data_IF_455687520742
#
_entry.id   IF_455687520742
#
_cell.length_a   1.000
_cell.length_b   1.000
_cell.length_c   1.000
_cell.angle_alpha   90.00
_cell.angle_beta   90.00
_cell.angle_gamma   90.00
#
_symmetry.space_group_name_H-M   'P 1'
#
loop_
_entity.id
_entity.type
_entity.pdbx_description
1 polymer ?
#
# COMPACT_ATOMS: atom_id res chain seq x y z
N UNK A 1 29.43 4.28 17.76
CA UNK A 1 28.91 4.94 16.65
C UNK A 1 28.09 6.09 17.73
N UNK A 2 28.08 7.38 17.37
CA UNK A 2 27.53 8.17 18.30
C UNK A 2 26.10 8.14 18.23
N UNK A 3 25.47 8.47 19.13
CA UNK A 3 24.00 9.00 19.45
C UNK A 3 23.23 9.85 18.20
N UNK A 4 24.06 10.90 17.68
CA UNK A 4 23.64 12.26 16.91
C UNK A 4 23.59 11.19 15.26
N UNK A 5 24.73 10.25 15.14
CA UNK A 5 24.76 10.14 13.67
C UNK A 5 23.60 8.54 13.72
N UNK A 6 23.39 7.91 14.97
CA UNK A 6 22.18 6.92 14.88
C UNK A 6 21.07 7.79 14.28
N UNK A 7 20.90 9.11 14.83
CA UNK A 7 19.56 9.33 15.20
C UNK A 7 19.37 10.19 13.67
N UNK A 8 20.51 10.71 13.10
CA UNK A 8 20.72 11.14 11.99
C UNK A 8 20.11 10.31 10.52
N UNK A 9 21.03 9.28 10.77
CA UNK A 9 20.85 8.23 9.35
C UNK A 9 19.48 6.95 9.75
N UNK A 10 19.10 6.68 11.10
CA UNK A 10 17.94 5.95 11.18
C UNK A 10 17.05 6.62 11.41
N UNK A 11 16.80 7.31 11.53
CA UNK A 11 15.36 7.88 12.78
C UNK A 11 15.26 9.24 12.01
N UNK A 12 16.12 10.08 11.35
CA UNK A 12 15.82 11.64 10.49
C UNK A 12 15.76 10.82 9.26
N UNK A 13 16.81 10.20 8.37
CA UNK A 13 16.98 10.02 6.65
C UNK A 13 16.00 9.76 6.36
N UNK A 14 15.34 9.73 5.23
CA UNK A 14 15.15 8.40 4.32
C UNK A 14 15.79 7.06 3.82
N UNK A 15 15.25 5.99 3.97
CA UNK A 15 15.93 4.94 4.25
C UNK A 15 16.19 4.75 2.43
N UNK A 16 16.97 3.53 1.62
CA UNK A 16 16.75 3.40 0.37
C UNK A 16 15.74 2.36 0.41
N UNK A 17 15.07 2.47 -0.72
CA UNK A 17 13.88 1.78 -0.70
C UNK A 17 14.08 0.40 -1.26
N UNK A 18 15.07 -0.16 -1.57
CA UNK A 18 15.41 -2.20 -1.89
C UNK A 18 15.34 -2.36 -0.65
N UNK A 19 16.17 -2.54 0.57
CA UNK A 19 16.72 -2.93 2.04
C UNK A 19 15.45 -2.80 2.50
N UNK A 20 14.65 -1.73 2.46
CA UNK A 20 13.48 -1.13 3.56
C UNK A 20 12.37 -2.38 2.49
N UNK A 21 11.81 -2.33 1.57
CA UNK A 21 11.64 -3.46 1.15
C UNK A 21 11.44 -4.47 0.94
N UNK A 22 12.60 -5.18 1.27
CA UNK A 22 12.99 -6.77 1.58
C UNK A 22 12.75 -6.72 3.01
N UNK A 23 13.21 -5.78 3.90
CA UNK A 23 12.80 -6.01 5.52
C UNK A 23 11.26 -6.06 5.20
N UNK A 24 10.62 -5.16 4.39
CA UNK A 24 8.88 -5.15 4.67
C UNK A 24 8.31 -6.76 4.28
N UNK A 25 9.39 -7.30 3.41
CA UNK A 25 9.24 -8.79 2.81
C UNK A 25 8.91 -9.31 3.79
N UNK A 26 10.06 -9.38 4.29
CA UNK A 26 10.84 -10.23 5.37
C UNK A 26 9.95 -10.47 6.47
N UNK A 27 9.31 -9.30 7.25
CA UNK A 27 8.58 -8.50 8.21
C UNK A 27 7.22 -9.00 7.68
N UNK A 28 6.45 -8.68 7.08
CA UNK A 28 5.24 -9.57 6.37
C UNK A 28 5.53 -11.61 6.21
N UNK A 29 6.21 -12.14 5.66
CA UNK A 29 6.33 -13.25 6.15
C UNK A 29 6.42 -13.46 7.41
N UNK A 30 6.88 -12.79 8.57
CA UNK A 30 6.74 -13.82 9.93
C UNK A 30 5.50 -13.22 10.24
N UNK A 31 4.65 -12.18 9.93
CA UNK A 31 3.65 -12.02 10.44
C UNK A 31 2.60 -12.84 9.57
N UNK A 32 2.95 -13.09 8.46
CA UNK A 32 2.15 -14.26 8.00
C UNK A 32 2.10 -15.55 9.11
N UNK A 33 3.23 -16.37 9.15
CA UNK A 33 3.21 -17.47 10.28
C UNK A 33 3.20 -17.33 11.69
N UNK A 34 3.10 -16.37 12.10
CA UNK A 34 2.79 -16.00 13.32
C UNK A 34 0.50 -15.91 13.91
N UNK A 35 0.48 -15.02 12.63
CA UNK A 35 -0.90 -14.53 13.17
C UNK A 35 -1.70 -15.57 11.93
N UNK A 36 -1.23 -16.05 10.83
CA UNK A 36 -2.38 -16.88 9.90
C UNK A 36 -2.88 -15.78 8.86
N UNK A 37 -2.72 -14.41 8.84
CA UNK A 37 -3.25 -13.60 8.13
C UNK A 37 -2.14 -12.72 7.33
N UNK A 38 -2.25 -11.99 6.51
CA UNK A 38 -1.25 -12.00 5.80
C UNK A 38 -1.56 -10.30 5.55
N UNK A 39 -0.23 -9.28 5.09
CA UNK A 39 -0.57 -7.95 5.67
C UNK A 39 -1.69 -6.95 4.38
N UNK A 40 -2.54 -6.73 5.23
CA UNK A 40 -3.77 -6.15 4.72
C UNK A 40 -4.25 -5.06 4.95
N UNK A 41 -4.50 -4.14 4.30
CA UNK A 41 -5.39 -3.01 5.37
C UNK A 41 -6.39 -2.41 4.71
N UNK A 42 -6.39 -2.87 3.14
CA UNK A 42 -8.05 -2.42 2.81
C UNK A 42 -9.54 -3.05 3.40
N UNK A 43 -9.31 -4.60 3.69
CA UNK A 43 -10.31 -5.24 4.55
C UNK A 43 -10.64 -4.16 5.88
N UNK A 44 -9.86 -3.64 6.60
CA UNK A 44 -10.20 -2.81 7.76
C UNK A 44 -10.93 -1.23 7.21
N UNK A 45 -10.17 -0.76 6.35
CA UNK A 45 -10.86 0.43 5.80
C UNK A 45 -12.28 0.34 5.31
N UNK A 46 -12.76 -0.85 4.94
CA UNK A 46 -13.82 -1.55 4.38
C UNK A 46 -14.60 -1.30 5.84
N UNK A 47 -14.46 -1.97 6.48
CA UNK A 47 -15.06 -2.36 8.24
C UNK A 47 -15.42 -1.01 8.60
N UNK A 48 -14.35 -0.10 8.46
CA UNK A 48 -14.77 0.83 9.28
C UNK A 48 -15.73 1.68 8.01
N UNK A 49 -15.19 1.47 6.88
CA UNK A 49 -17.13 1.84 6.29
C UNK A 49 -18.42 1.88 6.28
N UNK A 50 -18.18 0.52 6.74
CA UNK A 50 -19.39 -0.38 7.38
C UNK A 50 -20.03 0.21 8.57
N UNK A 51 -19.11 0.31 9.51
CA UNK A 51 -19.37 0.85 11.12
C UNK A 51 -20.05 1.99 10.75
N UNK A 52 -19.12 3.30 10.06
CA UNK A 52 -19.91 4.77 9.66
C UNK A 52 -21.37 4.72 9.54
N UNK A 53 -21.47 3.57 8.09
CA UNK A 53 -22.93 3.22 7.79
C UNK A 53 -23.93 2.69 8.88
N UNK A 54 -23.25 1.87 9.85
CA UNK A 54 -24.38 1.31 10.55
C UNK A 54 -24.31 2.63 11.75
N UNK A 55 -23.88 3.61 12.14
CA UNK A 55 -24.11 4.38 13.07
C UNK A 55 -25.16 5.29 12.16
N UNK A 56 -25.85 5.48 10.97
CA UNK A 56 -26.24 6.21 10.12
C UNK A 56 -27.58 5.44 10.25
N UNK A 57 -27.49 4.25 10.51
CA UNK A 57 -28.44 3.03 10.95
C UNK A 57 -29.20 2.62 9.65
N UNK A 58 -27.93 2.71 8.98
CA UNK A 58 -27.90 0.92 7.59
C UNK A 58 -27.09 -0.41 8.14
N UNK A 59 -28.42 -1.08 7.96
CA UNK A 59 -27.52 -2.62 8.23
C UNK A 59 -26.79 -3.61 7.24
N UNK A 60 -25.50 -2.55 6.75
CA UNK A 60 -24.67 -2.89 6.11
C UNK A 60 -23.99 -4.33 6.58
N UNK A 61 -24.13 -4.91 7.55
CA UNK A 61 -23.46 -6.29 8.17
C UNK A 61 -24.40 -7.24 7.53
N UNK A 62 -25.43 -6.84 6.54
CA UNK A 62 -26.38 -7.97 6.11
C UNK A 62 -25.98 -8.36 4.40
N UNK A 63 -25.31 -7.04 3.90
CA UNK A 63 -24.75 -7.33 2.81
C UNK A 63 -23.99 -8.83 2.63
N UNK A 64 -23.22 -9.32 1.29
CA UNK A 64 -22.95 -10.45 1.55
C UNK A 64 -21.26 -9.84 1.34
N UNK A 65 -21.02 -8.68 0.42
CA UNK A 65 -19.29 -8.56 0.85
C UNK A 65 -19.07 -8.14 1.94
N UNK A 66 -19.71 -7.80 3.31
CA UNK A 66 -19.38 -7.66 4.40
C UNK A 66 -19.32 -9.01 5.05
N UNK A 67 -20.42 -9.60 4.86
CA UNK A 67 -20.07 -11.07 5.32
C UNK A 67 -19.03 -11.94 5.35
N UNK A 68 -18.49 -11.81 3.95
CA UNK A 68 -16.98 -12.51 3.53
C UNK A 68 -15.72 -11.53 3.88
N UNK A 69 -15.91 -10.39 4.62
CA UNK A 69 -14.86 -9.51 5.35
C UNK A 69 -15.26 -9.64 6.87
N UNK A 70 -16.39 -10.33 7.44
CA UNK A 70 -16.51 -10.17 9.00
C UNK A 70 -16.78 -9.29 9.36
N UNK A 71 -17.81 -8.63 8.89
CA UNK A 71 -17.83 -6.76 9.84
C UNK A 71 -17.69 -7.12 11.44
N UNK A 72 -17.75 -7.83 12.19
CA UNK A 72 -17.98 -8.54 13.45
C UNK A 72 -17.10 -7.62 14.18
N UNK A 73 -17.38 -7.46 15.54
CA UNK A 73 -16.70 -6.71 16.56
C UNK A 73 -15.84 -5.39 16.29
N UNK A 74 -15.38 -5.18 16.84
CA UNK A 74 -14.37 -3.57 16.66
C UNK A 74 -12.86 -3.83 16.47
N UNK A 75 -12.33 -2.40 15.57
CA UNK A 75 -10.69 -2.63 15.37
C UNK A 75 -9.92 -3.42 16.46
N UNK A 76 -10.34 -3.11 17.57
CA UNK A 76 -9.40 -3.47 19.06
C UNK A 76 -9.46 -5.03 18.72
N UNK A 77 -10.52 -5.92 18.39
CA UNK A 77 -10.56 -7.01 18.95
C UNK A 77 -10.35 -8.09 17.42
N UNK A 78 -9.70 -7.36 16.21
CA UNK A 78 -9.33 -7.69 15.10
C UNK A 78 -7.86 -7.65 15.25
N UNK A 79 -6.93 -8.77 14.42
CA UNK A 79 -6.03 -8.93 13.90
C UNK A 79 -5.62 -7.80 13.54
N UNK A 80 -6.08 -7.59 11.90
CA UNK A 80 -6.23 -6.28 11.29
C UNK A 80 -6.37 -4.91 11.64
N UNK A 81 -6.96 -5.04 12.21
CA UNK A 81 -7.11 -3.89 13.01
C UNK A 81 -6.32 -2.87 14.11
N UNK A 82 -5.30 -4.00 14.92
CA UNK A 82 -4.66 -3.90 15.97
C UNK A 82 -3.44 -3.47 14.91
N UNK A 83 -3.05 -4.40 13.85
CA UNK A 83 -2.05 -3.78 13.08
C UNK A 83 -2.09 -2.41 11.66
N UNK A 84 -3.14 -1.90 11.83
CA UNK A 84 -3.92 -0.67 11.57
C UNK A 84 -2.97 0.55 12.56
N UNK A 85 -3.98 -0.02 13.58
CA UNK A 85 -3.41 1.10 14.56
C UNK A 85 -1.72 1.13 14.62
N UNK A 86 -1.61 0.49 15.24
CA UNK A 86 0.12 0.07 15.45
C UNK A 86 0.68 0.98 13.74
N UNK A 87 0.07 0.55 12.75
CA UNK A 87 1.02 1.44 11.78
C UNK A 87 0.72 2.66 11.51
N UNK A 88 -0.48 2.97 12.06
CA UNK A 88 -0.88 4.43 12.02
C UNK A 88 0.23 5.17 13.03
N UNK A 89 0.47 4.66 14.57
CA UNK A 89 1.64 4.66 14.86
C UNK A 89 2.84 4.98 14.97
N UNK A 90 3.34 3.65 13.86
CA UNK A 90 4.20 3.81 13.53
C UNK A 90 4.89 4.95 12.37
N UNK A 91 3.74 5.08 11.54
CA UNK A 91 4.01 6.14 10.61
C UNK A 91 3.93 7.74 10.93
N UNK A 92 3.60 8.01 12.39
CA UNK A 92 3.20 8.91 13.16
C UNK A 92 4.55 9.45 13.68
N UNK A 93 5.13 8.65 14.79
CA UNK A 93 5.72 8.63 14.83
C UNK A 93 7.05 9.03 14.19
N UNK A 94 7.81 8.07 13.31
CA UNK A 94 8.58 8.20 11.88
C UNK A 94 8.36 9.93 11.70
N UNK A 95 7.10 10.23 11.30
CA UNK A 95 6.79 11.52 10.44
C UNK A 95 7.40 12.52 11.28
N UNK A 96 6.71 12.45 12.86
CA UNK A 96 7.20 13.60 13.78
C UNK A 96 9.01 13.48 13.91
N UNK A 97 9.86 12.00 13.95
CA UNK A 97 10.87 12.18 13.79
C UNK A 97 11.80 13.01 12.95
N UNK A 98 11.07 12.91 11.97
CA UNK A 98 12.10 13.58 10.65
C UNK A 98 11.48 15.20 10.55
N UNK A 99 10.69 15.58 11.71
CA UNK A 99 10.00 16.94 11.40
C UNK A 99 8.82 17.13 9.94
N UNK A 100 8.58 16.35 9.74
CA UNK A 100 7.85 16.46 8.39
C UNK A 100 6.04 16.61 8.47
N UNK A 101 5.58 16.36 9.41
CA UNK A 101 4.33 16.82 10.15
C UNK A 101 4.11 17.91 10.13
N UNK A 102 3.31 17.80 8.73
CA UNK A 102 2.73 19.91 8.23
C UNK A 102 1.71 19.70 7.20
N UNK A 103 0.41 20.64 7.67
CA UNK A 103 -0.59 20.06 7.06
C UNK A 103 -0.04 21.41 5.64
N UNK A 104 -0.32 20.53 4.58
CA UNK A 104 -0.06 21.06 3.00
C UNK A 104 -1.65 21.18 2.46
N UNK A 105 -2.25 22.16 2.17
CA UNK A 105 -3.12 22.48 1.28
C UNK A 105 -3.06 22.55 0.08
N UNK A 106 -3.76 21.75 -0.80
CA UNK A 106 -3.79 21.31 -2.23
C UNK A 106 -4.66 22.96 -2.83
N UNK A 107 -3.20 23.20 -4.09
CA UNK A 107 -3.53 24.60 -4.19
C UNK A 107 -4.35 24.49 -5.53
N UNK A 108 -5.16 23.33 -5.96
CA UNK A 108 -6.43 23.57 -7.27
C UNK A 108 -7.07 22.86 -7.48
N UNK A 109 -8.79 22.65 -7.29
CA UNK A 109 -10.04 22.20 -6.88
C UNK A 109 -9.86 21.25 -8.02
N UNK A 110 -9.13 21.36 -9.28
CA UNK A 110 -8.97 20.32 -10.20
C UNK A 110 -8.20 19.09 -9.28
N UNK A 111 -7.27 18.91 -8.45
CA UNK A 111 -6.61 18.35 -7.92
C UNK A 111 -6.97 17.70 -6.68
N UNK A 112 -8.25 18.41 -6.15
CA UNK A 112 -9.05 17.70 -5.19
C UNK A 112 -10.20 16.84 -5.91
N UNK A 113 -11.09 17.05 -6.97
CA UNK A 113 -11.83 16.29 -7.79
C UNK A 113 -11.05 15.11 -8.59
N UNK A 114 -10.00 15.32 -8.59
CA UNK A 114 -9.36 14.14 -9.53
C UNK A 114 -9.09 12.86 -8.03
N UNK A 115 -8.42 13.69 -6.71
CA UNK A 115 -8.39 12.59 -5.71
C UNK A 115 -9.42 12.11 -5.20
N UNK A 116 -10.64 12.53 -5.15
CA UNK A 116 -12.04 11.94 -4.18
C UNK A 116 -12.71 10.84 -5.61
N UNK A 117 -12.70 11.33 -7.28
CA UNK A 117 -13.22 10.27 -7.83
C UNK A 117 -12.51 9.66 -8.71
N UNK A 118 -10.11 9.57 -8.38
CA UNK A 118 -9.97 8.16 -8.92
C UNK A 118 -9.95 7.88 -7.31
N UNK A 119 -9.94 7.88 -6.18
CA UNK A 119 -9.98 7.51 -4.98
C UNK A 119 -11.24 6.77 -5.21
N UNK A 120 -12.60 6.94 -5.50
CA UNK A 120 -13.83 6.39 -5.94
C UNK A 120 -13.24 5.05 -6.72
N UNK A 121 -12.41 5.44 -7.80
CA UNK A 121 -12.27 4.26 -9.11
C UNK A 121 -11.45 3.46 -8.44
N UNK A 122 -10.46 3.74 -7.50
CA UNK A 122 -9.41 2.80 -6.92
C UNK A 122 -10.19 1.61 -5.76
N UNK A 123 -11.03 2.64 -4.56
CA UNK A 123 -11.65 1.77 -3.93
C UNK A 123 -12.86 0.82 -4.72
N UNK A 124 -13.24 0.78 -5.31
CA UNK A 124 -13.64 0.31 -6.40
C UNK A 124 -13.27 -1.04 -6.68
N UNK A 125 -12.28 -0.93 -7.77
CA UNK A 125 -11.39 -1.36 -7.98
C UNK A 125 -11.10 -2.49 -7.59
N UNK A 126 -10.09 -2.00 -6.06
CA UNK A 126 -9.35 -2.74 -4.89
C UNK A 126 -10.61 -3.81 -4.40
N UNK A 127 -12.01 -3.64 -4.00
CA UNK A 127 -12.81 -4.18 -3.43
C UNK A 127 -13.48 -5.30 -4.47
N UNK A 128 -13.56 -4.74 -5.94
CA UNK A 128 -13.92 -5.76 -7.08
C UNK A 128 -12.61 -6.93 -7.07
N UNK A 129 -11.48 -6.93 -7.04
CA UNK A 129 -10.15 -7.54 -6.88
C UNK A 129 -9.84 -8.34 -5.93
N UNK A 130 -10.86 -7.72 -5.07
CA UNK A 130 -11.12 -8.40 -3.40
C UNK A 130 -9.18 -8.47 -2.48
N UNK A 131 -8.62 -7.31 -3.57
CA UNK A 131 -6.90 -6.59 -3.31
C UNK A 131 -6.39 -5.51 -3.28
N UNK A 132 -5.46 -5.21 -3.11
CA UNK A 132 -4.92 -3.70 -3.27
C UNK A 132 -3.73 -3.77 -3.65
N UNK A 133 -2.72 -2.96 -4.04
CA UNK A 133 -1.29 -3.37 -4.16
C UNK A 133 -0.28 -4.46 -2.59
N UNK A 134 -0.71 -3.73 -2.14
CA UNK A 134 -0.47 -4.69 -0.86
C UNK A 134 -0.80 -5.85 -0.81
N UNK A 135 -1.63 -5.71 -0.38
CA UNK A 135 -2.95 -7.38 -0.23
C UNK A 135 -2.94 -8.49 -1.47
N UNK A 136 -3.17 -7.97 -2.59
CA UNK A 136 -2.79 -8.69 -3.96
C UNK A 136 -1.53 -8.95 -4.60
N UNK A 137 -0.58 -7.74 -4.48
CA UNK A 137 0.13 -7.81 -5.48
C UNK A 137 1.56 -8.24 -4.31
N UNK A 138 1.54 -7.26 -3.41
CA UNK A 138 2.86 -7.33 -2.34
C UNK A 138 2.87 -8.91 -1.59
N UNK A 139 1.86 -9.22 -1.05
CA UNK A 139 1.45 -10.42 0.26
C UNK A 139 1.22 -11.39 -0.86
N UNK A 140 -0.03 -11.23 -2.11
CA UNK A 140 -0.52 -12.76 -2.37
C UNK A 140 0.44 -13.22 -3.93
N UNK A 141 1.33 -12.63 -4.38
CA UNK A 141 2.18 -13.14 -5.15
C UNK A 141 2.82 -14.13 -4.51
N UNK A 142 4.11 -13.74 -3.11
CA UNK A 142 4.48 -14.52 -2.00
C UNK A 142 3.52 -15.52 -2.15
N UNK A 143 1.69 -15.80 -1.96
CA UNK A 143 0.84 -17.04 -1.69
C UNK A 143 0.97 -17.79 -2.88
N UNK A 144 1.31 -17.27 -3.45
CA UNK A 144 1.84 -18.55 -5.04
C UNK A 144 -0.29 -18.27 -5.31
N UNK A 145 -0.59 -16.92 -5.47
CA UNK A 145 -2.00 -17.05 -5.81
C UNK A 145 -1.70 -16.83 -6.99
N UNK A 146 -2.90 -17.42 -7.79
CA UNK A 146 -3.08 -16.40 -9.66
C UNK A 146 -3.65 -15.38 -10.11
N UNK A 147 -4.58 -15.26 -9.44
CA UNK A 147 -5.20 -13.98 -8.93
C UNK A 147 -4.54 -12.56 -8.95
N UNK A 148 -3.55 -12.87 -7.83
CA UNK A 148 -2.49 -11.50 -7.79
C UNK A 148 -1.75 -11.28 -9.29
N UNK A 149 -1.59 -12.30 -10.27
CA UNK A 149 -1.11 -12.17 -11.29
C UNK A 149 -1.36 -11.51 -12.10
N UNK A 150 -3.42 -12.19 -12.66
CA UNK A 150 -4.14 -11.14 -13.32
C UNK A 150 -4.52 -9.30 -12.83
N UNK A 151 -4.20 -9.56 -10.97
CA UNK A 151 -4.53 -8.56 -10.80
C UNK A 151 -3.16 -7.45 -11.19
N UNK A 152 -1.75 -7.72 -10.88
CA UNK A 152 -0.61 -7.16 -11.50
C UNK A 152 -0.46 -6.81 -12.44
N UNK A 153 -0.65 -7.25 -13.27
CA UNK A 153 -1.12 -7.12 -14.82
C UNK A 153 -1.86 -6.41 -15.09
N UNK A 154 -2.84 -6.09 -14.83
CA UNK A 154 -4.34 -5.19 -15.19
C UNK A 154 -4.10 -4.14 -14.28
N UNK A 155 -3.49 -4.14 -13.01
CA UNK A 155 -2.98 -3.18 -12.80
C UNK A 155 -1.88 -2.26 -13.18
N UNK A 156 -1.39 -2.88 -13.71
CA UNK A 156 -0.09 -2.59 -14.60
C UNK A 156 -0.70 -1.80 -15.62
N UNK A 157 -1.62 -2.27 -16.48
CA UNK A 157 -2.10 -1.70 -18.05
C UNK A 157 -3.12 -0.98 -17.59
N UNK A 158 -3.57 -0.15 -16.26
CA UNK A 158 -5.06 0.35 -16.15
C UNK A 158 -4.01 1.56 -15.52
N UNK A 159 -3.00 1.41 -14.92
CA UNK A 159 -2.28 2.26 -14.60
C UNK A 159 -1.14 3.14 -15.73
N UNK A 160 -1.02 2.26 -17.05
CA UNK A 160 -0.57 2.91 -18.03
C UNK A 160 -1.29 3.84 -18.18
N UNK A 161 -3.19 3.24 -18.53
CA UNK A 161 -3.93 4.51 -19.00
C UNK A 161 -4.36 5.65 -18.12
N UNK A 162 -4.15 5.28 -17.00
CA UNK A 162 -4.22 6.36 -15.88
C UNK A 162 -3.31 7.43 -15.81
N UNK A 163 -1.85 6.94 -16.78
CA UNK A 163 -1.23 7.83 -16.39
C UNK A 163 -1.07 8.83 -17.74
N UNK A 164 -1.92 8.20 -18.80
CA UNK A 164 -1.80 8.82 -20.32
C UNK A 164 -3.08 9.77 -20.13
N UNK A 165 -4.16 9.87 -19.23
CA UNK A 165 -5.10 10.49 -19.01
C UNK A 165 -4.96 11.44 -17.78
N UNK A 166 -3.89 11.78 -17.39
CA UNK A 166 -3.75 12.77 -16.03
C UNK A 166 -2.67 13.63 -16.63
N UNK A 167 -1.97 13.38 -17.78
CA UNK A 167 -1.12 14.28 -18.92
C UNK A 167 -2.28 14.90 -19.78
N UNK A 168 -3.46 15.06 -19.94
CA UNK A 168 -4.10 15.72 -20.71
C UNK A 168 -4.49 17.19 -20.23
N UNK A 169 -4.43 18.31 -21.31
CA UNK A 169 -4.33 19.17 -20.96
C UNK A 169 -5.22 19.83 -19.93
N UNK A 170 -6.74 19.53 -19.97
CA UNK A 170 -7.95 19.46 -18.72
C UNK A 170 -7.42 19.26 -17.45
N UNK A 171 -6.24 18.56 -17.28
CA UNK A 171 -5.75 18.43 -15.75
C UNK A 171 -4.65 19.05 -15.48
N UNK A 172 -3.92 19.67 -16.39
CA UNK A 172 -2.60 20.87 -16.46
C UNK A 172 -3.46 21.75 -15.32
N UNK A 173 -2.39 21.97 -13.98
CA UNK A 173 -2.80 23.19 -13.11
C UNK A 173 -1.89 24.35 -13.78
N UNK A 174 -2.60 25.21 -14.34
CA UNK A 174 -1.89 26.80 -14.52
C UNK A 174 -1.13 26.83 -13.37
N UNK A 175 0.15 26.76 -13.27
CA UNK A 175 1.29 27.25 -12.49
C UNK A 175 1.66 28.52 -12.55
N UNK A 176 1.00 29.89 -11.76
CA UNK A 176 1.39 31.20 -11.61
C UNK A 176 2.99 30.86 -11.25
N UNK A 177 3.42 31.45 -12.22
CA UNK A 177 4.95 31.68 -11.56
C UNK A 177 5.06 32.76 -11.14
N UNK A 178 5.14 33.15 -9.70
CA UNK A 178 5.58 34.71 -9.13
C UNK A 178 6.74 34.74 -9.20
N UNK A 179 7.34 35.96 -9.62
CA UNK A 179 8.43 36.47 -9.94
C UNK A 179 8.81 36.69 -8.38
N UNK A 180 9.63 36.28 -7.60
CA UNK A 180 10.50 36.90 -6.21
C UNK A 180 12.13 37.64 -6.27
N UNK A 181 12.12 38.52 -5.83
CA UNK A 181 13.06 39.52 -6.15
C UNK A 181 14.18 38.71 -4.99
N UNK A 182 14.07 37.98 -3.93
CA UNK A 182 15.21 37.37 -3.21
C UNK A 182 14.60 35.91 -2.91
N UNK A 183 15.98 35.23 -2.43
CA UNK A 183 15.50 33.78 -1.62
C UNK A 183 14.76 33.83 -0.70
N UNK A 184 13.73 33.07 -0.59
CA UNK A 184 13.00 32.99 0.76
C UNK A 184 14.03 32.06 2.11
N UNK A 185 14.39 33.11 3.08
CA UNK A 185 15.02 32.29 3.86
C UNK A 185 14.85 31.19 4.60
N UNK A 186 15.44 30.16 4.54
CA UNK A 186 15.15 28.79 5.37
C UNK A 186 14.74 29.09 6.40
N UNK A 187 13.59 29.28 7.07
CA UNK A 187 13.54 29.14 8.49
C UNK A 187 13.16 28.14 8.85
N UNK A 188 14.46 27.76 9.73
CA UNK A 188 14.56 26.36 10.58
C UNK A 188 14.12 26.78 11.75
N UNK A 189 13.18 25.83 12.50
CA UNK A 189 13.05 26.24 13.89
C UNK A 189 13.22 25.22 14.46
N UNK A 190 14.95 25.23 14.99
CA UNK A 190 15.09 23.80 15.69
C UNK A 190 14.48 23.31 17.08
N UNK A 191 13.93 24.16 17.63
CA UNK A 191 13.18 24.10 19.11
C UNK A 191 11.85 23.30 18.48
N UNK A 192 11.17 23.64 17.84
CA UNK A 192 9.77 23.01 17.15
C UNK A 192 10.35 21.31 16.83
N UNK A 193 11.71 20.87 16.01
CA UNK A 193 12.10 20.31 15.36
C UNK A 193 12.35 19.21 16.71
N UNK A 194 13.20 19.75 17.57
CA UNK A 194 13.43 18.92 18.81
C UNK A 194 12.11 18.28 19.80
N UNK A 195 11.05 19.56 19.70
CA UNK A 195 9.89 19.52 20.18
C UNK A 195 8.65 17.58 19.68
N UNK A 196 8.69 18.22 18.33
CA UNK A 196 8.26 16.71 17.50
C UNK A 196 8.78 15.50 17.65
N UNK A 197 10.69 15.96 17.87
CA UNK A 197 11.37 14.76 17.75
C UNK A 197 10.63 14.28 19.20
N UNK A 198 10.94 14.85 20.26
CA UNK A 198 10.24 14.03 21.80
C UNK A 198 9.19 13.37 21.38
N UNK A 199 7.53 14.67 21.39
CA UNK A 199 6.48 13.71 20.71
C UNK A 199 6.69 12.30 19.81
N UNK A 200 7.25 12.18 18.96
CA UNK A 200 7.44 11.08 18.16
C UNK A 200 8.41 9.91 19.35
N UNK A 201 9.03 9.91 19.47
CA UNK A 201 9.52 9.11 20.69
C UNK A 201 8.73 8.98 21.81
N UNK A 202 7.56 9.96 22.33
CA UNK A 202 7.25 9.32 22.86
C UNK A 202 5.92 8.56 22.64
N UNK A 203 5.02 9.02 21.70
CA UNK A 203 3.95 8.23 20.69
C UNK A 203 4.92 6.74 20.64
N UNK A 204 5.91 6.71 19.79
CA UNK A 204 6.73 5.12 19.72
C UNK A 204 6.70 4.42 21.02
N UNK A 205 6.99 4.73 22.35
CA UNK A 205 7.09 4.09 23.05
C UNK A 205 5.99 4.01 24.04
N UNK A 206 4.49 4.77 23.43
CA UNK A 206 3.05 4.39 23.71
C UNK A 206 2.70 3.08 23.24
N UNK A 207 3.08 3.19 21.97
CA UNK A 207 2.53 2.06 20.81
C UNK A 207 3.07 0.82 21.20
N UNK A 208 4.50 1.24 21.58
CA UNK A 208 5.30 -0.11 21.75
C UNK A 208 4.53 -0.64 23.46
N UNK A 209 4.44 0.34 24.14
CA UNK A 209 4.45 -0.33 25.78
C UNK A 209 2.37 -0.72 25.98
N UNK A 210 1.87 -0.18 24.82
CA UNK A 210 0.60 -0.60 24.67
C UNK A 210 0.11 -2.22 23.75
N UNK A 211 1.37 -2.15 22.54
CA UNK A 211 1.23 -3.25 22.16
C UNK A 211 1.62 -4.87 22.88
N UNK A 212 2.58 -4.53 23.79
CA UNK A 212 2.94 -5.60 24.99
C UNK A 212 2.21 -5.67 25.73
N UNK A 213 1.40 -4.30 26.36
CA UNK A 213 0.62 -5.04 27.46
C UNK A 213 -0.83 -6.03 27.13
N UNK A 214 -1.55 -5.60 26.08
CA UNK A 214 -1.89 -6.23 24.91
C UNK A 214 -1.71 -7.73 24.49
N UNK A 215 0.30 -8.10 24.19
CA UNK A 215 0.10 -8.98 24.11
C UNK A 215 0.83 -10.11 25.63
N UNK A 216 0.34 -9.61 26.62
CA UNK A 216 0.59 -10.21 27.38
C UNK A 216 -0.92 -10.45 27.38
N UNK A 217 -2.26 -10.31 27.75
CA UNK A 217 -3.73 -10.59 27.14
C UNK A 217 -4.05 -11.46 26.11
N UNK A 218 -3.43 -11.00 25.19
CA UNK A 218 -3.59 -11.76 23.72
C UNK A 218 -2.82 -11.51 22.97
N UNK A 219 -2.09 -12.39 22.43
CA UNK A 219 -0.28 -12.79 22.51
C UNK A 219 -0.45 -12.58 20.81
N UNK A 220 -1.52 -12.83 20.30
CA UNK A 220 -1.75 -12.52 18.23
C UNK A 220 -1.99 -11.34 18.10
N UNK A 221 -2.45 -10.52 19.05
CA UNK A 221 -3.77 -8.90 18.71
C UNK A 221 -1.98 -7.90 19.39
N UNK A 222 -1.47 -8.16 20.11
CA UNK A 222 -0.30 -7.52 21.16
C UNK A 222 0.81 -7.72 19.46
N UNK A 223 1.10 -8.63 19.04
CA UNK A 223 2.41 -8.97 18.39
C UNK A 223 1.79 -8.16 16.65
N UNK A 224 0.24 -8.10 16.41
CA UNK A 224 -0.13 -7.47 15.32
C UNK A 224 0.19 -6.23 15.70
N UNK A 225 0.29 -5.25 16.28
CA UNK A 225 0.07 -4.45 17.03
C UNK A 225 1.97 -4.26 16.34
N UNK A 226 2.32 -4.69 17.34
CA UNK A 226 4.17 -4.65 16.92
C UNK A 226 4.47 -4.65 15.23
N UNK A 227 3.97 -5.73 14.72
CA UNK A 227 4.21 -5.80 13.44
C UNK A 227 3.61 -4.26 12.53
N UNK A 228 2.36 -3.96 13.18
CA UNK A 228 2.19 -2.51 12.48
C UNK A 228 2.93 -1.64 12.83
N UNK A 229 3.41 -1.55 13.75
CA UNK A 229 4.38 -0.09 14.35
C UNK A 229 5.64 -0.52 12.97
N UNK A 230 6.30 -1.78 12.86
CA UNK A 230 7.48 -1.31 12.18
C UNK A 230 6.83 -1.50 10.55
N UNK A 231 5.74 -2.22 10.44
CA UNK A 231 5.29 -1.77 8.65
C UNK A 231 5.19 0.10 9.05
N UNK A 232 4.76 0.42 9.79
CA UNK A 232 4.02 1.99 9.43
C UNK A 232 5.33 2.86 9.47
N UNK A 233 6.75 2.09 9.99
CA UNK A 233 7.97 2.71 10.39
C UNK A 233 8.84 2.61 8.82
N UNK A 234 8.99 1.89 8.11
CA UNK A 234 9.04 0.96 6.78
C UNK A 234 8.45 2.04 5.93
N UNK A 235 7.40 1.88 5.90
CA UNK A 235 6.30 2.80 4.51
C UNK A 235 6.96 4.17 4.57
N UNK A 236 7.01 4.80 6.48
CA UNK A 236 7.29 6.02 5.74
C UNK A 236 8.54 6.83 5.75
N UNK A 237 9.36 5.57 6.51
CA UNK A 237 10.89 6.33 6.51
C UNK A 237 11.48 5.52 5.00
N UNK A 238 11.33 4.49 3.89
CA UNK A 238 11.26 4.49 2.92
C UNK A 238 10.31 4.86 1.56
N UNK A 239 9.11 5.35 2.42
CA UNK A 239 8.11 6.03 1.20
C UNK A 239 8.00 5.13 0.39
N UNK A 240 7.55 3.71 0.59
CA UNK A 240 6.93 2.76 0.08
C UNK A 240 5.83 2.99 -0.50
N UNK A 241 5.87 3.58 -1.89
CA UNK A 241 4.63 4.20 -2.70
C UNK A 241 4.58 3.18 -3.73
N UNK A 242 3.59 2.15 -4.01
CA UNK A 242 2.93 1.31 -4.96
C UNK A 242 2.35 2.00 -6.27
N UNK A 243 2.09 3.13 -5.70
CA UNK A 243 1.44 4.03 -6.62
C UNK A 243 2.24 4.40 -7.24
N UNK A 244 3.65 4.58 -7.23
CA UNK A 244 4.83 5.84 -7.20
C UNK A 244 5.78 4.25 -8.43
N UNK A 245 5.59 3.29 -8.04
CA UNK A 245 6.04 2.18 -8.86
C UNK A 245 5.66 2.08 -10.17
N UNK A 246 4.03 2.20 -10.39
CA UNK A 246 3.08 2.02 -11.46
C UNK A 246 3.48 3.18 -12.19
N UNK A 247 3.18 4.12 -11.69
CA UNK A 247 3.13 5.71 -12.31
C UNK A 247 4.25 6.03 -12.36
N UNK A 248 5.43 6.34 -12.29
CA UNK A 248 6.97 6.71 -12.32
C UNK A 248 7.56 5.97 -13.73
N UNK A 249 7.32 4.56 -13.16
CA UNK A 249 7.38 3.83 -14.68
C UNK A 249 6.95 4.07 -15.94
N UNK A 250 6.16 4.71 -16.18
CA UNK A 250 5.24 5.31 -17.58
C UNK A 250 5.45 6.58 -17.72
N UNK A 251 5.77 7.65 -16.60
CA UNK A 251 5.79 8.97 -17.19
C UNK A 251 6.86 9.50 -17.02
N UNK A 252 8.13 8.66 -15.97
CA UNK A 252 9.30 9.20 -15.76
C UNK A 252 10.03 8.28 -16.18
N UNK A 253 10.26 6.86 -16.29
CA UNK A 253 11.03 5.90 -16.77
C UNK A 253 11.83 5.05 -15.57
N UNK A 254 11.25 5.89 -14.14
CA UNK A 254 12.02 5.50 -12.90
C UNK A 254 11.79 3.90 -12.64
N UNK A 255 12.57 3.37 -12.89
CA UNK A 255 12.10 1.82 -12.20
C UNK A 255 12.87 1.61 -10.72
N UNK A 256 13.45 2.44 -9.89
CA UNK A 256 13.74 2.07 -8.88
C UNK A 256 12.80 1.07 -7.43
N UNK A 257 11.55 1.28 -7.62
CA UNK A 257 10.77 1.38 -6.65
C UNK A 257 9.96 -0.36 -7.16
N UNK A 258 10.01 -0.22 -8.43
CA UNK A 258 9.45 -1.28 -8.97
C UNK A 258 10.51 -2.38 -8.91
N UNK A 259 11.05 -2.43 -9.02
CA UNK A 259 12.84 -3.34 -9.01
C UNK A 259 12.82 -3.40 -7.23
N UNK A 260 13.03 -2.34 -6.20
CA UNK A 260 12.82 -2.99 -5.02
C UNK A 260 11.57 -3.88 -4.87
N UNK A 261 10.31 -3.37 -5.19
CA UNK A 261 8.83 -4.64 -5.08
C UNK A 261 9.54 -5.82 -5.13
N UNK A 262 10.19 -6.12 -6.84
CA UNK A 262 10.35 -7.41 -6.99
C UNK A 262 11.46 -8.44 -5.85
N UNK A 263 12.12 -7.69 -5.63
CA UNK A 263 13.45 -8.25 -4.77
C UNK A 263 12.93 -8.25 -3.14
N UNK A 264 11.73 -7.56 -2.69
CA UNK A 264 10.98 -7.98 -1.61
C UNK A 264 9.76 -9.09 -1.58
N UNK A 265 9.21 -9.38 -2.45
CA UNK A 265 8.82 -10.04 -3.08
C UNK A 265 9.41 -11.46 -3.05
N UNK A 266 9.96 -11.87 -3.78
CA UNK A 266 11.02 -12.85 -4.06
C UNK A 266 11.41 -13.06 -2.65
N UNK A 267 11.76 -12.58 -1.78
CA UNK A 267 12.37 -13.14 -0.76
C UNK A 267 11.35 -13.16 -0.27
N UNK A 268 10.03 -12.40 0.50
CA UNK A 268 9.07 -13.14 0.70
C UNK A 268 8.50 -14.23 0.40
N UNK A 269 8.48 -15.07 -0.77
CA UNK A 269 8.00 -16.07 -1.61
C UNK A 269 8.33 -16.91 -0.94
N UNK A 270 10.26 -17.32 -0.50
CA UNK A 270 10.69 -18.66 0.19
C UNK A 270 10.24 -18.79 1.59
N UNK A 271 10.14 -17.50 2.32
CA UNK A 271 10.03 -18.00 3.49
C UNK A 271 8.39 -17.94 3.83
N UNK A 272 7.52 -17.62 2.65
CA UNK A 272 5.86 -17.84 2.92
C UNK A 272 5.96 -19.67 2.63
N UNK A 273 6.38 -20.16 1.35
CA UNK A 273 6.79 -21.01 1.06
C UNK A 273 6.82 -22.09 2.62
N UNK A 274 8.21 -21.81 3.00
CA UNK A 274 8.48 -22.34 4.00
C UNK A 274 7.01 -22.61 5.49
N UNK A 275 6.63 -21.82 5.41
CA UNK A 275 4.95 -22.01 6.18
C UNK A 275 4.07 -22.80 5.82
N UNK A 276 3.76 -22.55 4.37
CA UNK A 276 2.67 -22.96 3.55
C UNK A 276 3.16 -24.83 4.36
N UNK A 277 4.90 -25.15 3.82
CA UNK A 277 4.83 -26.37 3.75
C UNK A 277 5.05 -26.88 5.10
N UNK A 278 5.25 -25.98 6.42
CA UNK A 278 4.59 -26.39 7.48
C UNK A 278 3.01 -26.34 8.08
N UNK A 279 1.96 -26.30 6.96
CA UNK A 279 0.79 -26.69 6.91
C UNK A 279 0.17 -25.40 7.47
N UNK A 280 0.95 -24.13 7.36
CA UNK A 280 -0.21 -22.54 7.26
C UNK A 280 -0.76 -22.74 6.06
N UNK A 281 -2.35 -22.19 5.72
CA UNK A 281 -2.96 -22.36 4.78
C UNK A 281 -2.63 -20.84 3.96
N UNK A 282 -2.42 -20.81 2.87
CA UNK A 282 -2.36 -20.13 2.15
C UNK A 282 -3.61 -18.63 1.82
N UNK A 283 -3.73 -17.68 1.45
CA UNK A 283 -5.07 -16.96 1.30
C UNK A 283 -4.66 -16.79 -0.12
N UNK A 284 -5.81 -17.17 -0.95
CA UNK A 284 -6.08 -17.20 -2.18
C UNK A 284 -7.09 -16.81 -2.89
N UNK A 285 -7.74 -15.84 -3.49
CA UNK A 285 -8.57 -15.15 -4.24
C UNK A 285 -9.38 -15.88 -5.21
N UNK A 286 -10.34 -15.09 -5.56
CA UNK A 286 -11.26 -16.25 -7.15
C UNK A 286 -10.33 -15.40 -8.24
N UNK A 287 -9.82 -16.62 -9.16
CA UNK A 287 -8.86 -15.93 -10.26
C UNK A 287 -9.88 -15.60 -11.61
N UNK A 288 -10.75 -14.47 -11.27
CA UNK A 288 -11.65 -14.46 -12.17
C UNK A 288 -11.81 -12.99 -13.26
N UNK A 289 -12.78 -12.46 -13.81
CA UNK A 289 -12.90 -11.41 -14.04
C UNK A 289 -12.74 -10.26 -13.43
N UNK A 290 -13.16 -10.55 -11.96
CA UNK A 290 -12.89 -9.60 -11.05
C UNK A 290 -11.81 -9.10 -10.70
N UNK A 291 -10.80 -10.05 -10.80
CA UNK A 291 -9.21 -9.45 -10.60
C UNK A 291 -8.48 -8.97 -11.68
N UNK A 292 -9.18 -9.10 -13.37
CA UNK A 292 -8.57 -8.03 -14.25
C UNK A 292 -9.91 -6.78 -14.58
N UNK A 293 -10.94 -6.35 -13.92
CA UNK A 293 -11.50 -5.38 -14.43
C UNK A 293 -11.42 -4.82 -12.73
N UNK A 294 -11.23 -5.34 -11.76
CA UNK A 294 -10.89 -4.22 -10.30
C UNK A 294 -9.31 -4.16 -10.76
N UNK A 295 -8.44 -4.75 -11.41
CA UNK A 295 -7.31 -4.47 -11.26
C UNK A 295 -6.96 -3.17 -12.36
N UNK A 296 -7.71 -3.38 -13.23
CA UNK A 296 -7.60 -2.05 -14.44
C UNK A 296 -7.77 -1.20 -13.46
N UNK A 297 -9.39 -1.15 -13.19
CA UNK A 297 -9.83 0.25 -12.43
C UNK A 297 -9.24 0.75 -11.40
N UNK A 298 -8.54 -0.23 -10.65
CA UNK A 298 -7.37 0.12 -9.61
C UNK A 298 -6.18 1.03 -10.14
N UNK A 299 -6.06 0.13 -10.78
CA UNK A 299 -4.51 0.62 -11.35
C UNK A 299 -4.55 2.28 -12.20
N UNK A 300 -5.83 2.74 -12.96
CA UNK A 300 -6.01 3.95 -13.32
C UNK A 300 -6.65 4.95 -12.01
N UNK A 301 -7.79 4.42 -11.23
CA UNK A 301 -7.81 5.23 -9.92
C UNK A 301 -6.61 6.00 -8.96
N UNK A 302 -5.63 4.57 -9.08
CA UNK A 302 -4.21 5.03 -8.19
C UNK A 302 -3.38 6.12 -8.52
N UNK A 303 -3.54 5.93 -10.00
CA UNK A 303 -2.96 7.10 -10.75
C UNK A 303 -3.54 8.67 -10.92
N UNK A 304 -4.93 8.55 -11.24
CA UNK A 304 -5.40 9.50 -10.73
C UNK A 304 -5.46 10.54 -9.47
N UNK A 305 -6.04 9.31 -8.83
CA UNK A 305 -6.16 10.01 -7.36
C UNK A 305 -4.38 10.51 -6.84
N UNK A 306 -3.22 9.78 -6.95
CA UNK A 306 -2.14 9.89 -6.79
C UNK A 306 -1.45 9.38 -5.44
N UNK A 307 -2.24 8.37 -4.94
CA UNK A 307 -2.14 7.62 -4.02
C UNK A 307 -2.76 6.16 -4.33
N UNK A 308 -2.93 4.86 -3.77
CA UNK A 308 -3.25 4.23 -3.02
C UNK A 308 -3.38 3.55 -2.03
N UNK A 309 -4.13 2.84 -1.12
CA UNK A 309 -4.85 2.92 0.74
C UNK A 309 -3.49 3.20 1.32
N UNK A 310 -2.58 1.99 1.15
CA UNK A 310 -1.57 2.62 1.74
C UNK A 310 -0.54 3.75 1.96
N UNK A 311 -0.49 4.61 0.67
CA UNK A 311 0.09 5.43 0.12
C UNK A 311 -1.03 7.36 1.01
N UNK A 312 -1.96 6.77 0.93
CA UNK A 312 -3.05 7.87 1.04
C UNK A 312 -2.83 8.38 2.61
N UNK A 313 -3.05 7.06 3.32
CA UNK A 313 -2.96 6.77 4.74
C UNK A 313 -1.80 7.35 5.07
N UNK A 314 -0.51 6.58 4.91
CA UNK A 314 0.91 7.70 5.61
C UNK A 314 0.77 8.96 5.16
N UNK A 315 0.69 9.32 3.58
CA UNK A 315 0.43 11.12 3.49
C UNK A 315 -0.21 11.75 4.43
N UNK A 316 -1.37 10.93 4.38
CA UNK A 316 -2.65 11.87 5.12
C UNK A 316 -2.21 12.02 6.65
N UNK A 317 -1.26 10.98 7.43
CA UNK A 317 -0.73 11.29 8.90
C UNK A 317 0.53 12.59 8.75
N UNK A 318 1.23 12.24 7.20
CA UNK A 318 1.86 13.92 7.26
C UNK A 318 1.96 15.18 7.23
N UNK A 319 0.32 15.16 7.00
CA UNK A 319 -0.70 16.80 6.78
C UNK A 319 -0.89 17.08 5.07
N UNK A 320 -0.64 15.83 4.71
CA UNK A 320 -0.71 16.34 3.65
C UNK A 320 -2.31 16.03 3.10
N UNK A 321 -3.69 17.02 2.90
CA UNK A 321 -4.63 17.29 2.95
C UNK A 321 -5.13 16.76 1.62
N UNK A 322 -4.47 16.82 0.55
CA UNK A 322 -4.72 15.66 -0.78
C UNK A 322 -5.14 14.64 -0.01
N UNK A 323 -4.35 13.49 0.22
CA UNK A 323 -4.90 12.33 0.49
C UNK A 323 -5.87 12.07 1.74
N UNK A 324 -6.45 12.93 2.08
CA UNK A 324 -7.79 12.71 2.90
C UNK A 324 -9.18 13.17 2.17
N UNK A 325 -8.46 13.45 1.15
CA UNK A 325 -9.59 13.40 -0.08
C UNK A 325 -9.58 12.11 -0.68
N UNK A 326 -8.49 11.23 -0.91
CA UNK A 326 -8.36 10.18 -1.59
C UNK A 326 -8.64 8.90 -0.70
N UNK A 327 -8.16 9.12 0.29
CA UNK A 327 -9.02 8.18 1.75
C UNK A 327 -10.67 8.08 1.73
N UNK A 328 -11.11 9.40 1.61
CA UNK A 328 -12.92 9.78 1.18
C UNK A 328 -13.14 9.01 0.04
N UNK A 329 -12.67 9.53 -0.93
CA UNK A 329 -13.13 8.80 -1.96
C UNK A 329 -13.16 7.40 -2.36
N UNK A 330 -11.85 6.58 -1.79
CA UNK A 330 -11.71 5.60 -1.46
C UNK A 330 -13.00 4.36 -0.70
N UNK A 331 -13.55 4.99 0.49
CA UNK A 331 -14.12 4.62 1.22
C UNK A 331 -15.69 4.50 0.59
N UNK A 332 -15.91 5.78 0.07
CA UNK A 332 -16.87 6.09 -0.78
C UNK A 332 -16.82 5.12 -1.86
N UNK A 333 -16.10 4.79 -2.97
CA UNK A 333 -15.63 3.80 -3.89
C UNK A 333 -15.40 2.36 -3.38
N UNK A 334 -15.47 1.86 -2.38
CA UNK A 334 -15.31 0.68 -1.95
C UNK A 334 -16.73 0.41 -1.57
N UNK A 335 -17.36 0.91 -0.51
CA UNK A 335 -19.03 1.16 -0.04
C UNK A 335 -19.86 1.23 -1.41
N UNK A 336 -19.86 2.14 -2.25
CA UNK A 336 -20.30 1.51 -3.90
C UNK A 336 -20.56 0.18 -4.01
N UNK A 337 -19.46 -0.38 -4.29
CA UNK A 337 -19.06 -2.10 -4.65
C UNK A 337 -19.87 -2.88 -3.50
N UNK A 338 -19.51 -2.81 -2.61
CA UNK A 338 -20.47 -3.70 -1.06
C UNK A 338 -21.43 -3.60 -1.48
N UNK A 339 -22.19 -2.75 -1.60
CA UNK A 339 -23.84 -3.10 -1.76
C UNK A 339 -24.02 -3.72 -3.25
N UNK A 340 -23.74 -3.18 -4.11
CA UNK A 340 -23.42 -3.97 -5.87
C UNK A 340 -22.73 -5.50 -5.47
N UNK A 341 -22.20 -5.89 -4.61
CA UNK A 341 -21.59 -7.10 -4.57
C UNK A 341 -22.11 -8.31 -5.16
N UNK A 342 -23.06 -8.19 -4.74
CA UNK A 342 -24.23 -9.91 -4.48
C UNK A 342 -24.61 -9.53 -5.97
N UNK A 343 -24.63 -9.06 -6.69
CA UNK A 343 -25.19 -8.77 -8.61
C UNK A 343 -23.56 -8.97 -9.18
N UNK A 344 -22.45 -8.42 -8.67
CA UNK A 344 -21.27 -8.64 -9.30
C UNK A 344 -20.50 -9.86 -9.36
N UNK A 345 -20.76 -10.25 -7.89
CA UNK A 345 -19.79 -11.47 -7.54
C UNK A 345 -20.18 -13.36 -7.97
N UNK A 346 -21.55 -13.36 -8.42
CA UNK A 346 -21.77 -14.92 -9.00
C UNK A 346 -21.18 -14.34 -10.40
N UNK A 347 -21.21 -13.05 -11.35
CA UNK A 347 -20.72 -13.50 -12.61
C UNK A 347 -18.88 -13.23 -12.60
N UNK A 348 -18.53 -12.62 -11.61
CA UNK A 348 -16.97 -11.97 -11.85
C UNK A 348 -16.10 -12.66 -11.07
N UNK A 349 -16.65 -12.98 -10.32
CA UNK A 349 -15.68 -13.84 -8.75
C UNK A 349 -16.32 -15.36 -8.09
N UNK A 350 -17.15 -15.19 -7.39
CA UNK A 350 -17.35 -16.59 -6.86
C UNK A 350 -17.71 -17.72 -7.68
N UNK A 351 -18.03 -17.21 -9.29
CA UNK A 351 -18.23 -18.60 -9.87
C UNK A 351 -16.71 -18.99 -10.76
N UNK A 352 -16.12 -18.48 -10.49
CA UNK A 352 -14.42 -18.78 -10.94
C UNK A 352 -13.75 -19.71 -9.73
N UNK A 353 -12.43 -20.33 -10.21
CA UNK A 353 -11.89 -21.31 -9.51
C UNK A 353 -10.80 -20.38 -8.35
N UNK A 354 -10.30 -20.56 -7.02
CA UNK A 354 -8.87 -20.08 -6.54
C UNK A 354 -8.28 -20.80 -6.58
N UNK A 355 -7.48 -20.44 -7.52
CA UNK A 355 -6.11 -21.24 -7.97
C UNK A 355 -4.66 -20.57 -7.57
N UNK A 356 -4.50 -21.82 -6.85
CA UNK A 356 -2.99 -22.00 -6.05
C UNK A 356 -1.84 -22.71 -6.77
N UNK A 357 -0.92 -21.83 -7.06
CA UNK A 357 0.08 -22.60 -7.81
C UNK A 357 0.91 -23.56 -7.64
N UNK A 358 1.23 -23.47 -6.15
CA UNK A 358 1.40 -24.76 -5.59
C UNK A 358 0.62 -25.95 -5.70
N UNK A 359 -0.48 -25.87 -5.18
CA UNK A 359 -1.22 -27.02 -5.71
C UNK A 359 -2.00 -27.70 -7.27
N UNK A 360 -1.56 -26.79 -8.07
CA UNK A 360 -1.53 -26.96 -10.13
C UNK A 360 0.12 -27.22 -10.02
N UNK A 361 0.90 -26.86 -9.87
CA UNK A 361 2.22 -27.48 -10.27
C UNK A 361 3.26 -28.33 -9.17
N UNK A 362 2.56 -28.53 -8.10
CA UNK A 362 2.99 -28.94 -7.08
C UNK A 362 4.37 -28.18 -5.87
N UNK A 363 4.52 -28.31 -5.09
CA UNK A 363 4.91 -27.08 -4.29
C UNK A 363 6.27 -26.72 -4.95
N UNK A 364 7.33 -27.39 -5.30
CA UNK A 364 8.41 -26.82 -6.27
C UNK A 364 8.43 -26.24 -7.25
N UNK A 365 7.45 -27.14 -8.56
CA UNK A 365 7.15 -26.69 -9.89
C UNK A 365 6.35 -24.99 -9.60
N UNK A 366 5.53 -24.68 -8.02
CA UNK A 366 4.77 -23.85 -8.09
C UNK A 366 5.80 -22.45 -7.56
N UNK A 367 6.82 -22.74 -7.14
CA UNK A 367 7.65 -22.16 -6.67
C UNK A 367 9.00 -21.64 -7.70
N UNK A 368 9.05 -22.42 -8.22
CA UNK A 368 9.89 -21.94 -9.61
C UNK A 368 9.17 -21.42 -10.79
N UNK A 369 7.71 -21.64 -10.97
CA UNK A 369 7.09 -20.73 -11.19
C UNK A 369 6.95 -19.39 -11.04
N UNK A 370 6.78 -19.28 -10.18
CA UNK A 370 6.31 -17.74 -9.14
C UNK A 370 7.95 -17.23 -9.41
N UNK A 371 8.92 -17.54 -9.63
CA UNK A 371 10.35 -17.31 -9.34
C UNK A 371 10.48 -16.67 -10.78
N UNK A 372 10.24 -17.69 -12.03
CA UNK A 372 9.92 -17.27 -12.83
C UNK A 372 9.48 -16.26 -13.85
N UNK A 373 7.86 -16.07 -13.18
CA UNK A 373 7.00 -14.68 -13.34
C UNK A 373 8.21 -13.78 -13.01
N UNK A 374 8.53 -13.46 -11.47
CA UNK A 374 9.16 -12.70 -11.13
C UNK A 374 10.54 -12.40 -11.92
N UNK A 375 11.11 -12.88 -12.18
CA UNK A 375 12.52 -12.90 -13.05
C UNK A 375 11.75 -11.58 -14.50
N UNK A 376 10.76 -12.87 -15.34
CA UNK A 376 10.33 -12.09 -16.33
C UNK A 376 9.33 -10.64 -16.21
N UNK A 377 9.04 -10.96 -14.99
CA UNK A 377 9.11 -9.06 -14.64
C UNK A 377 9.56 -8.06 -14.40
N UNK A 378 10.60 -8.59 -13.85
CA UNK A 378 12.22 -7.93 -13.31
C UNK A 378 12.48 -7.66 -14.93
N UNK A 379 13.14 -8.74 -15.88
CA UNK A 379 13.22 -8.44 -17.42
C UNK A 379 12.53 -7.22 -18.09
N UNK A 380 11.44 -7.70 -18.01
CA UNK A 380 10.25 -5.87 -18.73
C UNK A 380 10.25 -5.21 -18.17
N UNK A 381 10.74 -4.86 -16.78
CA UNK A 381 10.40 -3.65 -16.24
C UNK A 381 12.13 -3.09 -16.73
N UNK A 382 13.88 -3.52 -16.36
CA UNK A 382 14.75 -3.74 -17.13
C UNK A 382 14.38 -2.73 -18.57
N UNK A 383 13.94 -4.18 -19.42
CA UNK A 383 13.70 -3.60 -20.92
C UNK A 383 13.23 -2.28 -20.98
N UNK A 384 12.09 -2.11 -20.25
CA UNK A 384 11.07 -1.08 -20.41
C UNK A 384 12.16 -0.01 -20.18
N UNK A 385 13.11 0.19 -18.81
CA UNK A 385 13.53 1.36 -18.41
C UNK A 385 14.66 1.99 -19.27
N UNK A 386 15.30 0.95 -19.62
CA UNK A 386 16.29 1.02 -20.97
C UNK A 386 15.75 1.75 -22.24
N UNK A 387 14.44 0.91 -22.42
CA UNK A 387 13.81 1.56 -23.68
C UNK A 387 13.22 2.57 -24.07
N UNK A 388 12.91 3.57 -22.43
CA UNK A 388 12.15 5.04 -21.91
C UNK A 388 13.51 5.70 -22.12
N UNK A 389 14.82 5.41 -22.42
CA UNK A 389 15.76 6.41 -21.25
C UNK A 389 16.15 6.50 -23.11
N UNK A 390 16.54 5.52 -23.81
CA UNK A 390 16.96 5.22 -25.37
C UNK A 390 15.80 6.06 -26.22
N UNK A 391 14.80 6.13 -26.04
CA UNK A 391 13.53 6.84 -26.65
C UNK A 391 13.72 8.81 -26.10
N UNK A 392 13.96 8.80 -24.98
CA UNK A 392 14.38 10.32 -24.99
C UNK A 392 15.73 11.05 -25.17
N UNK A 393 16.39 10.63 -25.24
CA UNK A 393 18.18 10.59 -25.50
C UNK A 393 18.99 10.83 -24.83
N UNK A 394 18.70 10.28 -23.49
CA UNK A 394 18.92 10.52 -21.93
C UNK A 394 19.70 8.94 -21.71
N UNK A 395 20.73 9.07 -20.62
CA UNK A 395 21.07 8.33 -20.45
C UNK A 395 20.73 8.05 -19.13
N UNK A 396 20.45 6.72 -18.43
CA UNK A 396 19.62 6.65 -17.10
C UNK A 396 20.82 6.98 -16.12
N UNK A 397 19.87 7.86 -15.02
CA UNK A 397 21.22 8.28 -14.21
C UNK A 397 21.39 7.41 -13.10
N UNK A 398 23.02 7.09 -12.88
CA UNK A 398 23.46 6.17 -11.82
C UNK A 398 23.08 5.94 -11.00
N UNK A 399 22.84 4.89 -10.67
CA UNK A 399 22.39 4.94 -9.15
C UNK A 399 23.29 5.03 -8.12
N UNK A 400 23.00 5.62 -6.78
CA UNK A 400 23.83 6.15 -6.15
C UNK A 400 24.00 5.19 -4.75
N UNK A 401 24.30 4.10 -4.59
CA UNK A 401 24.31 3.20 -3.74
C UNK A 401 23.94 3.09 -2.46
#
# INVERSE_FOLDING_TARGET
MSWQHFKQTWLIKFWAPAPAVIAAGILSTYYFGITGTFWAVTGEFTRWGGQILQLFGVHAEQWGYYKLIHLEGTPLTRIDGMMILGMFGGCFAAALWANNVKLRMPRSRIRIVQAVVGGMIAGFGARLAMGCNLAAFFTGIPQFSLHAWFFALATAIGSWFGARFTLLPIFRIPVKMQKVSAASPLTQKPDQARRRFRLGMLVFIGMIGWALLTAMHQPKLGLAMLFGVGFGLLIERAQICFTSAFRDLWISGRAHMAKAIIFGMAVSAIGIFSYVQLGVAPKIMWAGPNAVIGGLLFGFGIVLAGGCETGWMYRAVEGQVHYWWVGLGNIIGSTILAYYWDDFAPALATSWDKVNLLNTFGPLGGLLVTYLLLFTALMLIIGWEKRFFRRAGLTPAKESV
#
